data_IF_286992085198
#
_entry.id   IF_286992085198
#
_cell.length_a   1.000
_cell.length_b   1.000
_cell.length_c   1.000
_cell.angle_alpha   90.00
_cell.angle_beta   90.00
_cell.angle_gamma   90.00
#
_symmetry.space_group_name_H-M   'P 1'
#
loop_
_entity.id
_entity.type
_entity.pdbx_description
1 polymer ?
#
# COMPACT_ATOMS: atom_id res chain seq x y z
N UNK A 1 7.15 37.01 -6.07
CA UNK A 1 6.49 36.67 -7.66
C UNK A 1 7.68 35.80 -8.59
N UNK A 2 8.56 36.96 -8.83
CA UNK A 2 9.61 36.63 -10.12
C UNK A 2 10.49 35.14 -9.63
N UNK A 3 11.16 34.83 -8.44
CA UNK A 3 11.39 33.72 -7.97
C UNK A 3 10.51 32.40 -7.68
N UNK A 4 9.17 32.74 -7.26
CA UNK A 4 8.29 30.96 -8.04
C UNK A 4 7.66 30.68 -9.21
N UNK A 5 8.04 32.28 -9.90
CA UNK A 5 8.00 31.65 -11.53
C UNK A 5 9.45 31.15 -12.25
N UNK A 6 10.21 31.62 -11.65
CA UNK A 6 11.28 30.74 -12.16
C UNK A 6 12.08 29.48 -11.31
N UNK A 7 11.26 29.58 -10.59
CA UNK A 7 10.87 27.90 -10.03
C UNK A 7 9.89 26.95 -10.92
N UNK A 8 8.82 27.31 -11.06
CA UNK A 8 8.11 26.59 -11.86
C UNK A 8 8.23 26.25 -12.80
N UNK A 9 9.09 27.43 -13.59
CA UNK A 9 9.99 27.01 -15.03
C UNK A 9 10.31 26.07 -15.30
N UNK A 10 11.59 25.67 -14.49
CA UNK A 10 12.70 25.28 -13.87
C UNK A 10 12.51 23.71 -13.92
N UNK A 11 11.37 23.26 -12.62
CA UNK A 11 10.54 22.02 -12.47
C UNK A 11 9.63 21.58 -13.78
N UNK A 12 9.15 22.37 -14.95
CA UNK A 12 8.40 22.13 -16.00
C UNK A 12 9.31 21.73 -16.84
N UNK A 13 10.21 22.28 -17.16
CA UNK A 13 11.39 21.99 -17.89
C UNK A 13 11.89 20.65 -17.77
N UNK A 14 12.60 20.54 -16.00
CA UNK A 14 12.73 19.15 -16.09
C UNK A 14 12.02 17.77 -16.01
N UNK A 15 11.24 18.00 -15.51
CA UNK A 15 9.74 16.46 -15.40
C UNK A 15 9.01 16.68 -16.65
N UNK A 16 9.11 17.58 -18.22
CA UNK A 16 8.65 17.41 -19.51
C UNK A 16 9.84 16.80 -20.23
N UNK A 17 10.93 17.13 -19.39
CA UNK A 17 12.45 16.55 -20.42
C UNK A 17 13.05 14.92 -20.86
N UNK A 18 12.23 14.02 -19.77
CA UNK A 18 12.82 12.47 -20.55
C UNK A 18 11.89 12.21 -21.25
N UNK A 19 10.18 12.97 -21.11
CA UNK A 19 9.30 12.66 -22.36
C UNK A 19 9.26 13.44 -23.55
N UNK A 20 9.56 14.64 -23.59
CA UNK A 20 10.21 15.61 -24.66
C UNK A 20 11.23 14.94 -26.02
N UNK A 21 12.03 13.77 -25.38
CA UNK A 21 13.15 13.51 -25.87
C UNK A 21 12.78 12.14 -27.19
N UNK A 22 11.41 11.66 -26.43
CA UNK A 22 10.67 10.83 -26.94
C UNK A 22 9.91 10.86 -27.56
N UNK A 23 9.31 11.94 -27.63
CA UNK A 23 7.89 12.56 -27.87
C UNK A 23 6.66 10.94 -27.07
N UNK A 24 7.05 10.99 -25.97
CA UNK A 24 6.18 9.73 -25.54
C UNK A 24 4.92 10.31 -24.20
N UNK A 25 4.02 9.85 -24.08
CA UNK A 25 3.34 10.07 -22.97
C UNK A 25 3.56 9.80 -21.70
N UNK A 26 3.13 10.10 -20.37
CA UNK A 26 4.03 9.71 -19.03
C UNK A 26 2.88 10.60 -18.26
N UNK A 27 3.09 9.79 -17.17
CA UNK A 27 2.74 10.02 -15.56
C UNK A 27 3.38 10.09 -14.33
N UNK A 28 3.71 11.25 -13.46
CA UNK A 28 4.27 11.68 -12.29
C UNK A 28 3.18 10.97 -11.54
N UNK A 29 3.12 10.33 -10.67
CA UNK A 29 2.42 10.16 -9.44
C UNK A 29 3.42 10.44 -7.87
N UNK A 30 2.49 10.80 -6.92
CA UNK A 30 3.25 10.77 -5.52
C UNK A 30 2.02 10.35 -4.22
N UNK A 31 1.90 10.26 -3.39
CA UNK A 31 1.10 10.34 -2.32
C UNK A 31 1.27 10.69 -1.66
N UNK A 32 -0.02 11.78 -1.17
CA UNK A 32 0.32 12.86 -0.30
C UNK A 32 -0.70 12.95 0.87
N UNK A 33 -0.26 12.39 2.56
CA UNK A 33 -1.57 12.37 3.12
C UNK A 33 -2.18 13.10 3.24
N UNK A 34 -3.88 12.93 3.79
CA UNK A 34 -4.78 13.74 3.69
C UNK A 34 -5.02 14.94 4.81
N UNK A 35 -4.51 14.71 5.62
CA UNK A 35 -4.59 16.09 6.44
C UNK A 35 -3.46 16.86 6.29
N UNK A 36 -1.86 16.41 5.58
CA UNK A 36 -1.25 17.29 4.95
C UNK A 36 -1.22 18.34 3.68
N UNK A 37 -2.00 19.51 4.61
CA UNK A 37 -2.38 20.75 3.12
C UNK A 37 -1.14 21.34 3.00
N UNK A 38 -0.02 21.55 3.15
CA UNK A 38 1.15 21.99 3.01
C UNK A 38 1.42 21.15 1.77
N UNK A 39 1.95 19.99 1.85
CA UNK A 39 2.05 19.38 0.82
C UNK A 39 1.28 19.20 -0.39
N UNK A 40 0.01 18.81 -0.10
CA UNK A 40 -0.88 18.98 -0.76
C UNK A 40 -1.17 20.21 -1.97
N UNK A 41 -0.85 21.25 -1.30
CA UNK A 41 -0.91 22.78 -1.76
C UNK A 41 0.38 22.54 -2.80
N UNK A 42 1.48 22.19 -2.07
CA UNK A 42 2.77 21.93 -2.71
C UNK A 42 2.79 21.35 -4.42
N UNK A 43 2.17 19.88 -3.99
CA UNK A 43 1.97 19.23 -4.96
C UNK A 43 1.05 19.88 -6.22
N UNK A 44 -0.45 20.66 -5.88
CA UNK A 44 -1.25 21.06 -6.83
C UNK A 44 -0.62 22.23 -7.22
N UNK A 45 0.83 23.21 -6.71
CA UNK A 45 1.06 24.49 -7.32
C UNK A 45 2.10 23.48 -8.36
N UNK A 46 2.95 22.42 -8.64
CA UNK A 46 3.65 21.84 -9.51
C UNK A 46 2.91 20.89 -10.26
N UNK A 47 1.43 21.50 -10.60
CA UNK A 47 0.38 20.85 -11.52
C UNK A 47 0.01 19.00 -11.47
N UNK A 48 0.27 18.73 -10.00
CA UNK A 48 -0.17 17.24 -9.69
C UNK A 48 -1.69 17.59 -9.52
N UNK A 49 -2.67 16.99 -9.06
CA UNK A 49 -4.08 16.79 -9.14
C UNK A 49 -4.08 15.27 -8.48
N UNK A 50 -5.15 15.72 -7.85
CA UNK A 50 -5.73 14.12 -6.26
C UNK A 50 -6.51 13.23 -7.88
N UNK A 51 -6.09 11.88 -7.89
CA UNK A 51 -7.19 10.96 -8.73
C UNK A 51 -7.63 9.92 -7.93
N UNK A 52 -7.12 9.44 -6.61
CA UNK A 52 -7.86 8.83 -5.90
C UNK A 52 -7.38 9.23 -4.28
N UNK A 53 -8.08 8.45 -3.35
CA UNK A 53 -8.21 8.35 -2.12
C UNK A 53 -7.62 6.74 -1.83
N UNK A 54 -6.49 6.87 -0.75
CA UNK A 54 -5.77 5.30 -0.50
C UNK A 54 -6.01 5.04 0.88
N UNK A 55 -6.53 4.66 1.45
CA UNK A 55 -6.67 4.33 2.90
C UNK A 55 -5.40 3.28 3.41
N UNK A 56 -5.57 3.49 4.65
CA UNK A 56 -3.95 2.39 5.25
C UNK A 56 -5.01 1.93 6.17
N UNK A 57 -5.04 0.17 6.21
CA UNK A 57 -5.14 -0.88 7.17
C UNK A 57 -4.53 -1.46 7.62
N UNK A 58 -4.23 -1.64 8.97
CA UNK A 58 -3.61 -1.82 10.16
C UNK A 58 -3.67 -3.44 10.63
N UNK A 59 -3.42 -4.45 10.13
CA UNK A 59 -3.63 -6.20 10.58
C UNK A 59 -2.78 -5.92 11.93
N UNK A 60 -3.32 -6.74 12.59
CA UNK A 60 -2.71 -7.00 14.18
C UNK A 60 -3.02 -8.16 14.98
N UNK A 61 -1.96 -9.18 15.46
CA UNK A 61 -2.12 -10.46 16.50
C UNK A 61 -1.52 -10.64 17.29
N UNK A 62 -1.83 -10.64 18.82
CA UNK A 62 -0.98 -10.84 19.80
C UNK A 62 0.26 -11.75 19.90
N UNK A 63 -0.71 -12.95 19.25
CA UNK A 63 0.03 -14.73 18.96
C UNK A 63 -0.39 -14.64 17.85
N UNK A 64 -0.08 -14.41 16.12
CA UNK A 64 -0.18 -14.98 14.98
C UNK A 64 -0.10 -16.64 14.97
N UNK A 65 -0.32 -17.33 14.10
CA UNK A 65 -0.29 -18.47 13.72
C UNK A 65 0.07 -19.14 12.56
N UNK A 66 0.92 -19.74 12.41
CA UNK A 66 0.83 -20.69 10.90
C UNK A 66 0.01 -20.78 10.79
N UNK A 67 -0.79 -21.65 9.53
CA UNK A 67 -1.57 -22.37 9.02
C UNK A 67 -0.79 -23.35 7.74
N UNK A 68 -1.11 -24.25 7.98
CA UNK A 68 -0.54 -25.87 7.44
C UNK A 68 -0.37 -25.59 5.50
N UNK A 69 -2.08 -25.32 5.20
CA UNK A 69 -2.33 -24.99 3.93
C UNK A 69 -1.36 -23.48 3.03
N UNK A 70 -0.98 -22.80 3.53
CA UNK A 70 0.23 -21.73 3.52
C UNK A 70 1.47 -22.07 3.34
N UNK A 71 1.86 -21.64 2.02
CA UNK A 71 3.32 -21.65 2.31
C UNK A 71 4.21 -20.20 1.71
N UNK A 72 4.95 -20.69 1.80
CA UNK A 72 6.34 -19.72 1.23
C UNK A 72 6.53 -19.84 -0.65
N UNK A 73 6.46 -19.10 -1.35
CA UNK A 73 6.70 -19.44 -2.68
C UNK A 73 8.06 -19.33 -3.04
N UNK A 74 8.31 -20.73 -3.74
CA UNK A 74 10.11 -20.59 -4.37
C UNK A 74 9.96 -19.71 -5.40
N UNK A 75 10.68 -19.17 -6.01
CA UNK A 75 11.43 -18.61 -6.84
C UNK A 75 10.98 -18.66 -8.00
N UNK A 76 10.96 -20.32 -8.53
CA UNK A 76 10.77 -20.63 -9.42
C UNK A 76 8.92 -20.26 -10.47
N UNK A 77 8.75 -20.10 -8.81
CA UNK A 77 6.64 -19.93 -8.95
C UNK A 77 6.63 -18.49 -9.01
N UNK A 78 7.59 -17.34 -9.19
CA UNK A 78 7.10 -16.09 -8.72
C UNK A 78 6.44 -15.94 -10.35
N UNK A 79 6.70 -16.30 -11.76
CA UNK A 79 5.90 -15.91 -12.43
C UNK A 79 4.42 -16.45 -12.69
N UNK A 80 3.84 -17.53 -11.88
CA UNK A 80 2.77 -17.52 -12.05
C UNK A 80 2.21 -16.99 -11.17
N UNK A 81 2.81 -16.25 -9.57
CA UNK A 81 2.46 -15.63 -8.51
C UNK A 81 2.41 -14.24 -9.37
N UNK A 82 2.88 -13.40 -10.42
CA UNK A 82 2.82 -12.45 -11.21
C UNK A 82 1.58 -12.46 -11.97
N UNK A 83 1.59 -13.67 -13.06
CA UNK A 83 0.11 -14.01 -13.27
C UNK A 83 -1.08 -13.66 -12.53
N UNK A 84 -1.35 -14.40 -11.80
CA UNK A 84 -2.45 -14.65 -10.88
C UNK A 84 -2.68 -12.88 -10.55
N UNK A 85 -1.59 -12.29 -9.81
CA UNK A 85 -1.44 -11.06 -9.37
C UNK A 85 -2.03 -10.13 -10.86
N UNK A 86 -1.47 -9.83 -11.91
CA UNK A 86 -2.12 -9.45 -12.93
C UNK A 86 -3.23 -9.60 -13.48
N UNK A 87 -3.42 -10.95 -13.29
CA UNK A 87 -5.14 -11.10 -13.99
C UNK A 87 -6.07 -10.63 -12.59
N UNK A 88 -5.71 -11.05 -11.48
CA UNK A 88 -6.70 -10.21 -10.30
C UNK A 88 -6.69 -8.46 -10.31
N UNK A 89 -5.45 -7.51 -10.84
CA UNK A 89 -5.55 -6.36 -10.90
C UNK A 89 -6.07 -5.70 -12.48
N UNK A 90 -6.29 -6.74 -13.22
CA UNK A 90 -6.24 -6.64 -14.62
C UNK A 90 -7.20 -5.17 -14.86
N UNK A 91 -8.07 -4.63 -14.24
CA UNK A 91 -9.17 -3.09 -14.51
C UNK A 91 -8.00 -2.41 -13.69
N UNK A 92 -7.33 -2.47 -12.96
CA UNK A 92 -6.19 -1.52 -12.17
C UNK A 92 -5.64 -0.81 -13.07
N UNK A 93 -4.75 0.58 -12.39
CA UNK A 93 -3.77 1.55 -13.00
C UNK A 93 -2.94 1.15 -11.96
N UNK A 94 -1.63 1.29 -12.34
CA UNK A 94 -0.20 1.25 -11.24
C UNK A 94 0.08 0.05 -10.84
N UNK A 95 -0.46 -0.89 -11.92
CA UNK A 95 0.33 -2.14 -11.46
C UNK A 95 1.42 -2.78 -11.77
N UNK A 96 2.26 -2.71 -10.91
CA UNK A 96 3.98 -2.86 -11.30
C UNK A 96 4.18 -4.50 -10.40
N UNK A 97 4.65 -5.30 -11.12
CA UNK A 97 5.49 -6.72 -10.30
C UNK A 97 6.61 -6.65 -10.63
N UNK A 98 7.30 -5.48 -11.01
CA UNK A 98 9.08 -6.11 -11.17
C UNK A 98 9.91 -6.18 -10.01
N UNK A 99 9.79 -5.49 -9.01
CA UNK A 99 10.00 -5.75 -7.66
C UNK A 99 9.86 -6.52 -7.16
N UNK A 100 8.66 -7.80 -7.32
CA UNK A 100 8.03 -8.63 -6.84
C UNK A 100 9.90 -9.73 -6.18
N UNK A 101 10.79 -9.64 -6.33
CA UNK A 101 11.74 -10.59 -6.41
C UNK A 101 13.11 -10.06 -5.38
N UNK A 102 12.54 -8.54 -5.25
CA UNK A 102 13.62 -7.28 -4.50
C UNK A 102 13.75 -7.60 -3.17
N UNK A 103 12.55 -7.72 -2.54
CA UNK A 103 11.64 -7.79 -1.39
C UNK A 103 11.06 -7.92 -0.36
N UNK A 104 11.17 -8.44 0.40
CA UNK A 104 9.90 -9.63 1.02
C UNK A 104 9.45 -11.28 0.97
N UNK A 105 8.40 -11.71 1.17
CA UNK A 105 8.18 -12.98 0.64
C UNK A 105 6.82 -12.99 0.39
N UNK A 106 6.96 -13.89 -0.82
CA UNK A 106 5.62 -14.37 -0.94
C UNK A 106 4.96 -15.46 -0.36
N UNK A 107 3.44 -15.81 -0.26
CA UNK A 107 3.31 -16.75 0.37
C UNK A 107 1.56 -16.94 -0.47
N UNK A 108 1.48 -18.15 -0.62
CA UNK A 108 0.45 -18.81 -1.34
C UNK A 108 -0.60 -19.90 -0.27
N UNK A 109 -1.46 -19.83 0.04
CA UNK A 109 -2.47 -20.63 0.35
C UNK A 109 -3.17 -21.58 -1.01
N UNK A 110 -2.73 -22.61 -0.85
CA UNK A 110 -3.11 -23.98 -1.09
C UNK A 110 -4.06 -24.60 -1.31
N UNK A 111 -5.30 -25.07 -1.88
CA UNK A 111 -6.21 -25.90 -2.03
C UNK A 111 -6.23 -26.98 -2.77
N UNK A 112 -5.88 -28.41 -2.54
CA UNK A 112 -5.80 -29.43 -3.55
C UNK A 112 -4.33 -29.16 -4.73
N UNK A 113 -3.37 -28.40 -4.03
CA UNK A 113 -2.02 -28.43 -4.91
C UNK A 113 -2.43 -26.79 -5.95
N UNK A 114 -3.82 -26.73 -5.58
CA UNK A 114 -3.89 -25.16 -6.42
C UNK A 114 -3.58 -23.98 -5.74
N UNK A 115 -2.85 -23.01 -6.23
CA UNK A 115 -2.96 -21.81 -5.40
C UNK A 115 -4.38 -20.85 -5.52
N UNK A 116 -4.55 -20.41 -4.74
CA UNK A 116 -6.56 -20.30 -4.15
C UNK A 116 -6.03 -18.84 -4.15
N UNK A 117 -5.26 -18.19 -3.31
CA UNK A 117 -5.09 -16.88 -2.58
C UNK A 117 -3.64 -16.86 -2.85
N UNK A 118 -3.10 -15.22 -2.53
CA UNK A 118 -1.52 -14.81 -2.70
C UNK A 118 -1.16 -13.56 -1.90
N UNK A 119 -0.10 -13.53 -1.26
CA UNK A 119 0.61 -11.98 -0.60
C UNK A 119 2.06 -12.14 -0.36
N UNK A 120 2.04 -10.85 -0.78
CA UNK A 120 3.55 -10.55 -0.32
C UNK A 120 4.02 -9.57 0.84
N UNK A 121 4.79 -10.11 1.65
CA UNK A 121 5.01 -9.58 2.79
C UNK A 121 6.45 -8.98 3.13
N UNK A 122 6.55 -7.86 3.36
CA UNK A 122 7.83 -7.05 3.43
C UNK A 122 8.11 -6.81 5.06
N UNK A 123 9.09 -6.76 5.02
CA UNK A 123 9.49 -6.26 6.60
C UNK A 123 10.06 -5.13 7.20
N UNK A 124 9.31 -4.28 7.52
CA UNK A 124 9.01 -2.83 7.68
C UNK A 124 10.32 -1.91 9.12
N UNK A 125 11.07 -1.18 9.47
CA UNK A 125 11.06 -0.81 10.18
C UNK A 125 11.14 0.43 10.35
N UNK A 126 9.94 1.18 11.44
CA UNK A 126 10.53 3.04 11.21
C UNK A 126 10.26 3.09 13.13
N UNK A 127 10.63 4.77 12.90
CA UNK A 127 10.71 5.22 14.25
C UNK A 127 9.58 6.59 13.63
N UNK A 128 8.56 6.46 14.60
CA UNK A 128 7.42 7.00 14.88
C UNK A 128 7.91 8.41 15.85
N UNK A 129 8.07 9.35 15.07
CA UNK A 129 8.34 10.79 16.03
C UNK A 129 7.20 11.54 16.40
N UNK A 130 5.71 11.38 15.59
CA UNK A 130 5.37 12.24 16.22
C UNK A 130 3.79 11.45 15.85
N UNK A 131 2.51 11.46 16.74
CA UNK A 131 1.09 11.27 15.93
C UNK A 131 0.11 12.36 16.59
N UNK A 132 -0.02 13.26 15.73
CA UNK A 132 -1.17 14.62 16.15
C UNK A 132 -2.15 13.89 17.32
N UNK A 133 -3.17 14.75 18.14
CA UNK A 133 -4.32 13.75 18.83
C UNK A 133 -4.22 13.37 20.18
N UNK A 134 -5.60 13.08 20.27
CA UNK A 134 -5.95 12.43 21.61
C UNK A 134 -5.63 10.87 21.76
N UNK A 135 -5.51 10.22 20.24
CA UNK A 135 -5.35 8.74 19.89
C UNK A 135 -3.80 8.80 19.58
N UNK A 136 -3.22 9.53 19.10
CA UNK A 136 -1.52 9.88 18.93
C UNK A 136 -1.22 9.65 20.19
N UNK A 137 -1.78 10.31 21.38
CA UNK A 137 -1.14 10.10 22.78
C UNK A 137 -1.49 9.38 23.22
N UNK A 138 -2.67 8.38 22.97
CA UNK A 138 -2.65 7.27 23.70
C UNK A 138 -1.79 6.15 22.86
N UNK A 139 -1.29 6.44 21.84
CA UNK A 139 -0.62 5.29 20.88
C UNK A 139 0.74 5.39 20.96
N UNK A 140 1.27 6.63 21.57
CA UNK A 140 2.39 7.44 21.64
C UNK A 140 3.13 6.76 23.25
N UNK A 141 2.09 6.90 24.21
CA UNK A 141 2.25 7.19 25.47
C UNK A 141 2.06 6.02 26.17
N UNK A 142 1.01 5.89 25.75
CA UNK A 142 0.42 4.67 27.12
C UNK A 142 0.86 2.78 26.33
N UNK A 143 0.11 2.93 25.14
CA UNK A 143 0.22 1.77 24.45
C UNK A 143 1.44 0.80 25.13
N UNK A 144 2.58 1.54 24.70
CA UNK A 144 3.70 1.20 24.48
C UNK A 144 4.51 0.57 25.38
N UNK A 145 3.81 0.87 27.32
CA UNK A 145 4.36 0.53 28.58
C UNK A 145 3.17 -0.69 29.02
N UNK A 146 2.87 -1.48 28.25
CA UNK A 146 1.78 -2.46 28.52
C UNK A 146 2.33 -3.35 27.85
N UNK A 147 2.73 -4.18 28.43
CA UNK A 147 4.26 -5.43 27.78
C UNK A 147 3.59 -6.01 26.45
N UNK A 148 2.13 -6.70 26.48
CA UNK A 148 1.70 -6.91 25.32
C UNK A 148 1.03 -6.08 23.96
N UNK A 149 1.09 -5.03 24.32
CA UNK A 149 0.88 -4.30 23.66
C UNK A 149 2.26 -3.22 22.62
N UNK A 150 3.47 -3.93 23.65
CA UNK A 150 4.04 -3.22 23.05
C UNK A 150 5.02 -3.89 21.83
N UNK A 151 4.30 -5.41 21.61
CA UNK A 151 4.85 -6.43 21.06
C UNK A 151 3.71 -5.78 19.60
N UNK A 152 2.71 -5.39 19.28
CA UNK A 152 2.19 -4.68 18.21
C UNK A 152 2.21 -3.09 18.23
N UNK A 153 3.06 -2.43 18.99
CA UNK A 153 3.18 -0.87 18.58
C UNK A 153 4.17 -0.47 19.58
N UNK A 154 5.58 0.01 19.63
CA UNK A 154 6.79 0.26 19.91
C UNK A 154 6.93 1.44 18.60
N UNK A 155 6.79 2.66 19.12
CA UNK A 155 7.15 4.15 18.68
C UNK A 155 8.70 4.34 18.33
N UNK A 156 9.00 3.77 19.24
CA UNK A 156 11.07 3.89 19.07
C UNK A 156 11.50 3.17 17.74
N UNK A 157 11.07 1.67 17.91
CA UNK A 157 11.43 0.70 16.74
C UNK A 157 9.87 0.01 15.97
N UNK A 158 8.90 0.51 15.90
CA UNK A 158 7.69 -0.10 14.98
C UNK A 158 7.97 -0.78 13.98
N UNK A 159 8.16 -2.03 14.55
CA UNK A 159 8.39 -3.53 13.57
C UNK A 159 6.81 -3.73 12.64
N UNK A 160 6.54 -3.94 11.64
CA UNK A 160 5.44 -4.07 11.09
C UNK A 160 6.04 -4.96 9.32
N UNK A 161 4.99 -6.18 9.11
CA UNK A 161 4.94 -6.30 7.69
C UNK A 161 4.02 -5.49 7.07
N UNK A 162 4.66 -4.85 5.75
CA UNK A 162 4.05 -4.24 4.44
C UNK A 162 3.26 -5.38 4.03
N UNK A 163 2.07 -5.62 3.49
CA UNK A 163 1.75 -6.22 2.77
C UNK A 163 1.42 -5.50 1.50
N UNK A 164 1.69 -6.90 0.23
CA UNK A 164 1.84 -6.07 -1.18
C UNK A 164 1.45 -7.21 -2.09
N UNK A 165 1.03 -7.08 -3.01
CA UNK A 165 0.37 -7.84 -4.23
C UNK A 165 -0.32 -8.92 -3.46
N UNK A 166 -1.34 -8.51 -3.13
CA UNK A 166 -2.63 -9.11 -2.66
C UNK A 166 -3.24 -10.12 -3.84
N UNK A 167 -3.54 -10.83 -4.05
CA UNK A 167 -4.43 -11.65 -5.07
C UNK A 167 -5.26 -12.81 -4.04
N UNK A 168 -6.42 -13.05 -4.91
CA UNK A 168 -7.65 -14.40 -4.25
C UNK A 168 -8.15 -14.44 -5.54
N UNK A 169 -8.50 -15.93 -5.96
CA UNK A 169 -9.72 -16.27 -6.47
C UNK A 169 -11.48 -16.15 -6.02
N UNK A 170 -11.58 -16.38 -7.05
CA UNK A 170 -13.51 -15.66 -6.32
C UNK A 170 -13.69 -16.68 -5.66
N UNK A 171 -14.56 -15.67 -4.33
CA UNK A 171 -14.85 -16.35 -3.37
C UNK A 171 -13.72 -16.92 -1.73
N UNK A 172 -12.92 -16.68 -2.38
CA UNK A 172 -11.51 -16.36 -1.49
C UNK A 172 -10.77 -15.26 -0.28
N UNK A 173 -12.22 -14.20 -0.65
CA UNK A 173 -10.81 -13.08 0.56
C UNK A 173 -11.06 -13.27 1.57
N UNK A 174 -12.28 -14.01 2.19
CA UNK A 174 -12.02 -14.42 3.65
C UNK A 174 -10.58 -14.49 4.12
N UNK A 175 -9.90 -15.53 3.25
CA UNK A 175 -8.36 -15.83 3.31
C UNK A 175 -7.30 -14.70 3.41
N UNK A 176 -7.53 -13.49 3.30
CA UNK A 176 -6.55 -12.60 3.35
C UNK A 176 -5.81 -12.64 4.56
N UNK A 177 -6.70 -13.02 5.58
CA UNK A 177 -6.46 -12.22 6.88
C UNK A 177 -5.54 -13.58 7.25
N UNK A 178 -5.66 -14.68 6.75
CA UNK A 178 -5.29 -16.06 7.07
C UNK A 178 -3.25 -15.60 6.50
N UNK A 179 -3.33 -15.22 5.07
CA UNK A 179 -2.24 -15.18 4.68
C UNK A 179 -1.34 -14.15 5.60
N UNK A 180 -2.07 -13.04 6.00
CA UNK A 180 -1.70 -11.98 6.76
C UNK A 180 -0.68 -12.47 7.82
N UNK A 181 -2.04 -13.05 8.42
CA UNK A 181 -1.29 -14.00 10.30
C UNK A 181 -0.18 -15.14 10.29
N UNK A 182 -0.72 -15.84 8.95
CA UNK A 182 0.69 -16.70 8.98
C UNK A 182 1.67 -15.87 8.50
N UNK A 183 2.21 -14.69 7.74
CA UNK A 183 2.93 -14.44 7.65
C UNK A 183 3.50 -13.62 8.54
N UNK A 184 2.99 -13.00 9.38
CA UNK A 184 2.82 -12.41 10.70
C UNK A 184 4.02 -13.62 11.81
N UNK A 185 3.38 -14.61 11.45
CA UNK A 185 3.63 -15.87 12.28
C UNK A 185 4.90 -16.57 11.81
N UNK A 186 5.07 -16.59 10.70
CA UNK A 186 6.59 -17.33 9.80
C UNK A 186 7.81 -16.04 9.94
N UNK A 187 7.93 -14.74 10.18
CA UNK A 187 8.75 -13.53 10.51
C UNK A 187 8.50 -13.20 11.02
N UNK A 188 8.15 -13.85 12.57
CA UNK A 188 8.11 -13.01 13.69
C UNK A 188 7.57 -11.35 14.05
N UNK A 189 6.53 -11.17 13.50
CA UNK A 189 5.67 -9.91 13.72
C UNK A 189 4.45 -9.98 14.38
N UNK A 190 4.02 -8.99 14.54
CA UNK A 190 2.47 -8.90 15.38
C UNK A 190 1.35 -7.88 14.82
N UNK A 191 2.37 -6.79 13.38
CA UNK A 191 1.86 -6.05 12.70
C UNK A 191 2.01 -5.63 11.75
N UNK A 192 1.02 -5.81 11.08
CA UNK A 192 1.12 -5.73 9.76
C UNK A 192 -0.03 -4.46 8.83
N UNK A 193 0.23 -3.44 7.78
CA UNK A 193 -0.33 -2.54 7.11
C UNK A 193 -0.59 -2.91 6.25
N UNK A 194 -1.33 -2.47 4.83
CA UNK A 194 -2.12 -2.73 3.85
C UNK A 194 -2.41 -1.45 3.49
N UNK A 195 -1.87 -0.83 1.87
CA UNK A 195 -2.34 0.34 1.52
C UNK A 195 -3.86 -0.03 0.23
N UNK A 196 -4.90 0.39 0.11
CA UNK A 196 -5.32 0.25 -1.02
C UNK A 196 -6.77 1.33 -1.33
N UNK A 197 -6.96 1.29 -2.78
CA UNK A 197 -7.93 2.31 -2.97
C UNK A 197 -8.97 2.19 -2.53
N UNK A 198 -9.43 3.59 -1.96
CA UNK A 198 -10.37 3.65 -0.95
C UNK A 198 -12.08 2.88 -2.03
N UNK A 199 -11.78 3.01 -3.53
CA UNK A 199 -12.63 2.61 -4.11
C UNK A 199 -12.55 1.30 -4.93
N UNK A 200 -11.68 0.92 -4.56
CA UNK A 200 -11.23 -0.96 -5.04
C UNK A 200 -11.87 -1.91 -4.30
N UNK A 201 -12.19 -2.82 -5.16
CA UNK A 201 -13.20 -4.33 -4.75
C UNK A 201 -11.99 -4.42 -3.35
N UNK A 202 -10.93 -4.70 -3.39
CA UNK A 202 -10.19 -4.91 -2.29
C UNK A 202 -10.29 -4.19 -1.35
N UNK A 203 -9.98 -3.10 -1.16
CA UNK A 203 -10.70 -2.29 0.19
C UNK A 203 -11.94 -2.62 0.80
N UNK A 204 -12.85 -2.85 0.10
CA UNK A 204 -14.01 -3.24 0.82
C UNK A 204 -13.97 -4.88 1.25
N UNK A 205 -13.13 -5.55 0.18
CA UNK A 205 -13.28 -6.72 1.20
C UNK A 205 -12.04 -7.35 1.97
N UNK A 206 -11.36 -6.44 1.63
CA UNK A 206 -10.25 -6.58 3.45
C UNK A 206 -11.36 -6.15 4.58
N UNK A 207 -12.36 -5.02 4.44
CA UNK A 207 -12.45 -4.61 5.70
C UNK A 207 -14.25 -5.54 5.93
N UNK A 208 -14.76 -6.45 4.86
CA UNK A 208 -15.78 -7.11 4.85
C UNK A 208 -15.75 -8.67 5.47
N UNK A 209 -14.90 -9.04 4.86
CA UNK A 209 -14.80 -9.95 5.27
C UNK A 209 -13.46 -10.77 5.92
N UNK A 210 -12.85 -10.01 6.28
CA UNK A 210 -11.60 -9.97 7.17
C UNK A 210 -11.54 -9.54 8.54
N UNK A 211 -11.00 -10.27 9.55
CA UNK A 211 -10.86 -9.74 10.80
C UNK A 211 -9.42 -9.18 10.98
N UNK A 212 -9.05 -7.78 10.92
CA UNK A 212 -7.73 -7.01 11.22
C UNK A 212 -7.56 -6.91 12.41
N UNK A 213 -8.31 -7.45 13.77
CA UNK A 213 -7.63 -7.18 15.09
C UNK A 213 -8.04 -5.60 15.82
N UNK A 214 -6.83 -6.11 16.83
CA UNK A 214 -7.07 -4.62 17.51
C UNK A 214 -6.82 -3.60 17.37
N UNK A 215 -5.54 -3.38 16.66
CA UNK A 215 -5.09 -2.00 16.07
C UNK A 215 -5.78 -1.23 15.04
N UNK A 216 -6.24 -2.34 14.25
CA UNK A 216 -7.51 -1.40 13.85
C UNK A 216 -8.66 -1.01 13.98
N UNK A 217 -8.97 -1.39 15.12
CA UNK A 217 -10.48 -1.03 15.61
C UNK A 217 -10.10 0.71 16.14
N UNK A 218 -8.60 0.72 16.43
CA UNK A 218 -8.35 1.63 17.52
C UNK A 218 -7.32 2.99 16.06
N UNK A 219 -7.02 2.70 14.94
CA UNK A 219 -6.32 3.39 14.77
C UNK A 219 -7.05 4.21 13.77
N UNK A 220 -8.41 4.17 13.76
CA UNK A 220 -9.27 5.15 12.92
C UNK A 220 -8.76 5.23 11.28
N UNK A 221 -9.73 5.77 10.66
CA UNK A 221 -9.48 6.01 9.20
C UNK A 221 -7.86 7.26 8.89
N UNK A 222 -6.94 6.78 8.06
CA UNK A 222 -5.53 7.09 7.98
C UNK A 222 -5.87 7.30 6.27
N UNK A 223 -5.22 8.15 5.72
CA UNK A 223 -5.58 8.12 4.10
C UNK A 223 -4.29 9.19 3.57
N UNK A 224 -4.31 8.85 2.55
CA UNK A 224 -3.16 9.69 1.25
C UNK A 224 -4.21 10.10 0.41
N UNK A 225 -3.93 10.98 -0.56
CA UNK A 225 -4.51 11.27 -1.86
C UNK A 225 -3.02 10.60 -2.84
N UNK A 226 -3.50 9.69 -3.67
CA UNK A 226 -2.95 9.72 -4.27
C UNK A 226 -3.15 10.95 -5.87
N UNK A 227 -2.08 11.46 -6.28
CA UNK A 227 -1.96 12.75 -7.08
C UNK A 227 -1.29 12.37 -8.43
N UNK A 228 -1.71 12.64 -9.30
CA UNK A 228 -1.00 12.67 -10.57
C UNK A 228 -0.50 14.05 -11.39
N UNK A 229 0.66 13.55 -12.17
CA UNK A 229 0.89 15.17 -13.06
C UNK A 229 1.12 14.20 -14.30
N UNK A 230 0.38 14.36 -15.38
CA UNK A 230 0.11 13.89 -16.63
C UNK A 230 1.37 14.78 -17.68
N UNK A 231 1.82 14.02 -18.56
CA UNK A 231 2.64 14.49 -19.92
C UNK A 231 2.56 14.65 -21.03
N UNK A 232 1.76 15.42 -21.93
CA UNK A 232 1.39 14.77 -23.31
C UNK A 232 -0.14 13.32 -23.25
N UNK A 233 -0.67 13.98 -22.19
CA UNK A 233 -1.63 12.93 -22.22
C UNK A 233 -2.94 13.52 -22.73
N UNK A 234 -4.10 12.91 -23.53
CA UNK A 234 -5.63 13.13 -24.06
C UNK A 234 -6.24 13.43 -22.52
N UNK A 235 -7.23 14.20 -22.73
CA UNK A 235 -8.39 14.29 -21.58
C UNK A 235 -9.19 12.99 -21.93
N UNK A 236 -9.12 12.27 -22.93
CA UNK A 236 -9.98 10.64 -22.61
C UNK A 236 -9.56 9.69 -22.03
N UNK A 237 -8.28 9.61 -22.18
CA UNK A 237 -6.75 8.84 -21.72
C UNK A 237 -6.35 9.40 -19.93
N UNK A 238 -7.08 10.55 -19.75
CA UNK A 238 -6.62 11.07 -18.36
C UNK A 238 -8.23 10.56 -17.82
N UNK A 239 -9.03 10.58 -17.88
CA UNK A 239 -10.81 10.37 -17.56
C UNK A 239 -10.19 8.81 -17.53
N UNK A 240 -10.08 7.95 -18.36
CA UNK A 240 -9.80 6.59 -18.22
C UNK A 240 -9.11 6.59 -17.15
N UNK A 241 -7.75 6.92 -17.21
CA UNK A 241 -7.00 6.56 -15.45
C UNK A 241 -7.66 7.15 -14.13
N UNK A 242 -8.84 8.28 -14.15
CA UNK A 242 -9.34 8.69 -13.10
C UNK A 242 -10.84 7.65 -12.99
N UNK A 243 -10.65 6.95 -13.92
CA UNK A 243 -12.38 5.98 -13.60
C UNK A 243 -11.74 4.22 -13.28
N UNK A 244 -10.69 3.99 -13.42
CA UNK A 244 -10.39 2.65 -12.88
C UNK A 244 -9.74 2.76 -11.19
N UNK A 245 -9.59 1.57 -10.32
CA UNK A 245 -9.11 1.97 -9.16
C UNK A 245 -7.20 1.75 -9.61
N UNK A 246 -6.80 1.94 -8.43
CA UNK A 246 -5.27 2.21 -8.60
C UNK A 246 -5.16 0.78 -7.77
N UNK A 247 -4.01 0.06 -8.46
CA UNK A 247 -2.84 -0.62 -7.25
C UNK A 247 -2.30 0.05 -6.40
N UNK A 248 -1.66 0.10 -5.42
CA UNK A 248 -0.79 0.45 -4.23
C UNK A 248 0.13 -0.65 -3.79
N UNK A 249 1.16 -0.17 -4.38
CA UNK A 249 2.49 -0.81 -4.10
C UNK A 249 2.86 -0.40 -2.23
N UNK A 250 3.30 -1.17 -1.90
CA UNK A 250 3.92 -1.33 -0.41
C UNK A 250 5.39 -0.44 -0.34
N UNK A 251 6.05 -0.43 -1.38
CA UNK A 251 7.40 -0.24 -1.16
C UNK A 251 7.21 1.33 -1.89
N UNK A 252 6.26 2.08 -2.52
CA UNK A 252 5.92 3.61 -2.57
C UNK A 252 5.78 4.48 -1.54
N UNK A 253 5.29 3.35 -0.11
CA UNK A 253 4.78 3.85 0.72
C UNK A 253 5.42 4.09 2.40
N UNK A 254 6.53 3.34 2.08
CA UNK A 254 7.01 2.40 3.24
C UNK A 254 7.82 3.51 3.38
#
# INVERSE_FOLDING_TARGET
>A
NALRSSIEEIFNRELEKPFKSVNQTGIYYAYVEADNLLSFNLCKSFGFNPIRIINTFLFSRFFPKEKKEISVVKKERHSAFRESLNHFYRDHNFVFSDSLDDYGSCFELKKNEEAIAGIRAIPVHWKIIELPGLKGFLMLKILPRIPLFKKLFNPEELRFLAFDSLWYKEGNSDKISDLMEHACSLLDYNLGMVWQDEESFTAEEILSSNNLGFLHKLNGKVSAHLMTREINMSKENYSALKNKPAFVSAIDMI
#
